data_IF_796826113526
#
_entry.id   IF_796826113526
#
_cell.length_a   1.000
_cell.length_b   1.000
_cell.length_c   1.000
_cell.angle_alpha   90.00
_cell.angle_beta   90.00
_cell.angle_gamma   90.00
#
_symmetry.space_group_name_H-M   'P 1'
#
loop_
_entity.id
_entity.type
_entity.pdbx_description
1 polymer ?
#
# COMPACT_ATOMS: atom_id res chain seq x y z
N UNK A 1 -23.66 20.63 -1.18
CA UNK A 1 -21.79 20.41 -0.91
C UNK A 1 -21.87 19.44 -0.08
N UNK A 2 -20.86 18.75 -0.31
CA UNK A 2 -20.98 17.25 0.84
C UNK A 2 -19.45 17.94 1.78
N UNK A 3 -19.82 17.72 3.02
CA UNK A 3 -18.27 18.21 4.00
C UNK A 3 -17.68 17.59 3.51
N UNK A 4 -16.16 18.25 3.60
CA UNK A 4 -14.85 17.08 3.00
C UNK A 4 -15.37 16.41 4.77
N UNK A 5 -14.81 15.11 4.21
CA UNK A 5 -14.54 13.85 5.49
C UNK A 5 -13.57 14.02 6.06
N UNK A 6 -13.25 13.56 7.36
CA UNK A 6 -12.14 13.46 7.96
C UNK A 6 -10.55 12.57 7.35
N UNK A 7 -9.20 13.88 7.39
CA UNK A 7 -8.24 12.82 6.42
C UNK A 7 -6.94 12.68 7.69
N UNK A 8 -6.31 11.48 7.56
CA UNK A 8 -5.19 10.91 8.26
C UNK A 8 -4.14 10.77 7.41
N UNK A 9 -2.77 11.96 8.28
CA UNK A 9 -1.67 11.86 7.32
C UNK A 9 -0.45 11.26 7.97
N UNK A 10 0.04 10.52 7.26
CA UNK A 10 0.83 9.48 7.52
C UNK A 10 2.39 10.17 7.26
N UNK A 11 3.57 10.39 8.22
CA UNK A 11 4.91 10.98 7.57
C UNK A 11 5.57 10.15 8.52
N UNK A 12 7.20 10.13 7.71
CA UNK A 12 7.93 9.54 8.29
C UNK A 12 9.71 10.65 7.91
N UNK A 13 9.99 10.74 9.33
CA UNK A 13 11.27 11.80 8.68
C UNK A 13 12.64 10.32 8.22
N UNK A 14 13.47 10.92 7.57
CA UNK A 14 14.97 10.17 7.41
C UNK A 14 15.86 10.13 8.59
N UNK A 15 15.34 9.22 9.28
CA UNK A 15 15.98 8.38 10.35
C UNK A 15 16.08 6.88 10.93
N UNK A 16 16.34 6.74 9.78
CA UNK A 16 17.27 5.22 9.60
C UNK A 16 15.91 4.01 9.48
N UNK A 17 14.84 4.49 9.07
CA UNK A 17 13.89 3.35 9.04
C UNK A 17 14.33 2.20 7.59
N UNK A 18 14.88 0.93 8.39
CA UNK A 18 15.23 0.23 7.26
C UNK A 18 13.36 -0.77 7.03
N UNK A 19 12.29 0.16 7.67
CA UNK A 19 11.23 -1.08 7.86
C UNK A 19 9.93 -0.27 6.79
N UNK A 20 9.49 -1.37 6.14
CA UNK A 20 8.15 -1.14 5.30
C UNK A 20 7.22 -0.44 6.04
N UNK A 21 6.44 0.75 5.39
CA UNK A 21 5.60 1.83 5.94
C UNK A 21 4.45 1.49 6.05
N UNK A 22 3.79 0.56 4.87
CA UNK A 22 2.44 0.11 5.46
C UNK A 22 2.33 -0.79 6.47
N UNK A 23 3.37 -1.66 6.80
CA UNK A 23 3.99 -2.58 7.47
C UNK A 23 4.02 -1.90 9.31
N UNK A 24 5.12 -1.11 9.41
CA UNK A 24 4.73 -0.63 10.58
C UNK A 24 4.28 0.41 10.90
N UNK A 25 3.84 0.99 10.11
CA UNK A 25 3.03 2.55 10.48
C UNK A 25 1.02 2.05 10.14
N UNK A 26 1.29 2.49 9.17
CA UNK A 26 0.05 2.98 8.46
C UNK A 26 -0.92 1.37 9.12
N UNK A 27 -1.08 0.25 8.89
CA UNK A 27 -1.82 -0.51 9.19
C UNK A 27 -2.66 -0.29 10.64
N UNK A 28 -1.12 -0.12 11.06
CA UNK A 28 -1.03 -0.28 12.75
C UNK A 28 -2.07 1.16 13.19
N UNK A 29 -1.65 1.94 12.66
CA UNK A 29 -2.82 3.34 13.01
C UNK A 29 -4.09 3.16 12.62
N UNK A 30 -4.22 3.19 11.33
CA UNK A 30 -5.95 2.54 11.26
C UNK A 30 -6.26 1.92 11.73
N UNK A 31 -5.31 0.85 12.57
CA UNK A 31 -6.09 -0.30 12.96
C UNK A 31 -6.57 -1.36 12.05
N UNK A 32 -6.42 -1.55 10.62
CA UNK A 32 -6.97 -2.00 9.45
C UNK A 32 -6.05 -2.49 8.01
N UNK A 33 -6.39 -3.94 8.02
CA UNK A 33 -5.83 -4.54 6.79
C UNK A 33 -5.95 -3.72 5.32
N UNK A 34 -5.11 -3.73 4.68
CA UNK A 34 -4.96 -3.24 3.05
C UNK A 34 -4.33 -3.91 2.27
N UNK A 35 -4.90 -3.44 0.70
CA UNK A 35 -4.19 -4.21 0.10
C UNK A 35 -3.50 -3.20 -0.98
N UNK A 36 -2.17 -3.79 -1.54
CA UNK A 36 -1.27 -2.66 -1.85
C UNK A 36 -1.11 -3.23 -3.56
N UNK A 37 -0.81 -2.14 -4.29
CA UNK A 37 -0.70 -2.65 -5.50
C UNK A 37 0.95 -2.47 -5.87
N UNK A 38 1.10 -3.99 -6.75
CA UNK A 38 2.50 -3.79 -6.64
C UNK A 38 2.65 -4.69 -8.19
N UNK A 39 3.30 -3.23 -9.41
CA UNK A 39 3.41 -3.68 -10.36
C UNK A 39 4.77 -4.75 -11.04
N UNK A 40 4.43 -5.94 -11.20
CA UNK A 40 5.93 -6.80 -11.74
C UNK A 40 5.16 -8.07 -11.55
N UNK A 41 6.40 -8.79 -12.01
CA UNK A 41 6.76 -10.12 -11.29
C UNK A 41 7.12 -10.40 -9.78
N UNK A 42 7.28 -11.59 -9.19
CA UNK A 42 7.34 -12.05 -7.76
C UNK A 42 8.23 -11.04 -6.76
N UNK A 43 9.29 -10.53 -7.63
CA UNK A 43 10.63 -10.09 -7.16
C UNK A 43 10.14 -8.74 -6.48
N UNK A 44 9.10 -8.13 -6.68
CA UNK A 44 8.98 -6.60 -5.59
C UNK A 44 7.71 -6.68 -4.71
N UNK A 45 7.14 -8.24 -4.96
CA UNK A 45 6.41 -8.59 -3.62
C UNK A 45 6.54 -8.26 -2.31
N UNK A 46 6.31 -7.60 -1.19
CA UNK A 46 6.27 -6.79 -0.37
C UNK A 46 5.78 -8.62 0.71
N UNK A 47 7.37 -9.13 0.86
CA UNK A 47 7.29 -10.68 1.60
C UNK A 47 7.14 -10.93 2.97
N UNK A 48 6.98 -9.79 3.84
CA UNK A 48 6.28 -9.63 4.97
C UNK A 48 5.36 -8.76 5.33
N UNK A 49 3.96 -9.73 4.87
CA UNK A 49 2.93 -9.52 5.68
C UNK A 49 1.70 -10.75 5.98
N UNK A 50 2.46 -11.32 6.79
CA UNK A 50 1.63 -12.39 7.64
C UNK A 50 1.53 -12.70 8.77
N UNK A 51 2.11 -11.78 9.60
CA UNK A 51 2.25 -11.98 11.03
C UNK A 51 1.50 -11.48 11.75
N UNK A 52 0.15 -11.65 12.42
CA UNK A 52 -0.57 -10.84 13.31
C UNK A 52 -2.12 -10.86 12.71
N UNK A 53 -2.79 -10.08 13.37
CA UNK A 53 -4.30 -9.88 12.83
C UNK A 53 -4.45 -8.37 11.49
N UNK A 54 -3.55 -7.93 11.56
CA UNK A 54 -3.10 -6.66 10.82
C UNK A 54 -3.01 -7.51 9.70
N UNK A 55 -3.26 -6.99 7.87
CA UNK A 55 -2.29 -7.44 7.09
C UNK A 55 -1.88 -6.21 6.04
N UNK A 56 -1.28 -6.65 5.49
CA UNK A 56 -0.65 -6.02 3.70
C UNK A 56 -0.74 -7.16 2.69
N UNK A 57 -1.71 -7.19 1.78
CA UNK A 57 -1.73 -7.71 0.84
C UNK A 57 -1.37 -7.13 -0.49
N UNK A 58 -0.74 -7.88 -1.12
CA UNK A 58 0.23 -7.60 -2.85
C UNK A 58 -1.20 -7.60 -3.63
N UNK A 59 -1.41 -6.95 -4.50
CA UNK A 59 -2.10 -7.48 -5.55
C UNK A 59 -1.45 -7.19 -6.92
N UNK A 60 -1.02 -7.89 -7.25
CA UNK A 60 -0.18 -7.92 -8.50
C UNK A 60 -0.60 -7.23 -9.63
N UNK A 61 -0.34 -6.40 -11.14
CA UNK A 61 -0.93 -5.70 -11.50
C UNK A 61 -0.81 -6.01 -12.99
N UNK A 62 -1.46 -6.11 -13.63
CA UNK A 62 -2.33 -5.01 -14.07
C UNK A 62 -3.32 -5.07 -13.24
N UNK A 63 -3.65 -3.68 -13.02
CA UNK A 63 -5.61 -3.89 -12.29
C UNK A 63 -5.81 -2.81 -13.21
N UNK A 64 -7.66 -3.55 -13.00
CA UNK A 64 -8.78 -2.48 -13.74
C UNK A 64 -9.31 -1.69 -13.01
N UNK A 65 -9.24 -0.55 -12.79
CA UNK A 65 -9.87 0.87 -12.18
C UNK A 65 -11.21 1.18 -12.92
N UNK A 66 -12.54 0.35 -12.76
CA UNK A 66 -13.77 0.98 -13.54
C UNK A 66 -13.55 0.22 -14.56
N UNK A 67 -12.88 0.51 -15.82
CA UNK A 67 -13.19 0.06 -16.86
C UNK A 67 -11.55 0.44 -17.86
N UNK A 68 -10.66 0.64 -17.01
CA UNK A 68 -9.03 1.50 -17.37
C UNK A 68 -8.17 0.39 -16.53
N UNK A 69 -7.34 -0.39 -18.02
CA UNK A 69 -6.28 -1.23 -17.07
C UNK A 69 -5.24 0.16 -16.77
N UNK A 70 -4.89 -0.18 -15.54
CA UNK A 70 -3.49 0.52 -15.32
C UNK A 70 -2.14 -0.31 -16.07
N UNK A 71 -1.49 -0.21 -16.73
CA UNK A 71 -0.37 -0.79 -17.43
C UNK A 71 1.12 -0.98 -16.33
N UNK A 72 1.65 -1.41 -16.17
CA UNK A 72 2.64 -1.51 -15.10
C UNK A 72 3.80 -0.27 -15.15
N UNK A 73 4.12 0.14 -16.32
CA UNK A 73 4.77 1.20 -16.88
C UNK A 73 4.05 2.70 -16.74
N UNK A 74 2.93 2.22 -16.76
CA UNK A 74 2.12 3.90 -16.27
C UNK A 74 2.32 4.40 -15.11
N UNK A 75 2.00 3.67 -14.05
CA UNK A 75 2.48 3.63 -12.63
C UNK A 75 3.16 4.39 -12.00
N UNK A 76 2.99 4.82 -10.64
CA UNK A 76 4.64 5.09 -10.09
C UNK A 76 4.77 4.33 -8.85
N UNK A 77 4.29 3.68 -8.61
CA UNK A 77 4.23 2.42 -7.65
C UNK A 77 5.66 1.28 -8.03
N UNK A 78 6.57 1.52 -8.38
CA UNK A 78 7.14 1.13 -8.82
C UNK A 78 8.50 0.35 -8.16
#
# INVERSE_FOLDING_TARGET
LTPPGTVKIFASAPVAYSSDVYLNYIVKILEKSMQVYTPGTTTTVLRKSCAGPLKVENVLGPITVKDTEIPIGQDSAR
#
